data_IF_743678177630
#
_entry.id   IF_743678177630
#
_cell.length_a   1.000
_cell.length_b   1.000
_cell.length_c   1.000
_cell.angle_alpha   90.00
_cell.angle_beta   90.00
_cell.angle_gamma   90.00
#
_symmetry.space_group_name_H-M   'P 1'
#
loop_
_entity.id
_entity.type
_entity.pdbx_description
1 polymer ?
#
# COMPACT_ATOMS: atom_id res chain seq x y z
N UNK A 1 1.55 -0.37 -8.60
CA UNK A 1 2.38 -1.00 -7.98
C UNK A 1 3.12 -2.77 -8.41
N UNK A 2 4.35 -2.29 -9.17
CA UNK A 2 4.41 -3.64 -10.36
C UNK A 2 5.78 -4.10 -8.95
N UNK A 3 5.91 -3.61 -7.87
CA UNK A 3 6.58 -4.55 -7.26
C UNK A 3 5.47 -6.09 -6.35
N UNK A 4 4.84 -4.85 -5.68
CA UNK A 4 3.61 -6.08 -4.91
C UNK A 4 2.77 -7.25 -6.17
N UNK A 5 2.78 -6.65 -7.28
CA UNK A 5 2.82 -8.24 -8.57
C UNK A 5 3.57 -9.33 -8.40
N UNK A 6 5.03 -8.85 -8.35
CA UNK A 6 6.55 -9.85 -8.36
C UNK A 6 6.64 -10.18 -6.94
N UNK A 7 5.93 -10.09 -6.36
CA UNK A 7 6.09 -10.64 -4.28
C UNK A 7 4.73 -10.65 -3.80
N UNK A 8 4.02 -11.16 -4.46
CA UNK A 8 2.58 -11.22 -4.01
C UNK A 8 2.03 -12.33 -2.46
N UNK A 9 2.07 -12.26 -2.01
CA UNK A 9 1.62 -12.71 -0.60
C UNK A 9 0.41 -13.83 -0.88
N UNK A 10 0.50 -15.22 0.03
CA UNK A 10 -0.31 -16.31 -0.23
C UNK A 10 -1.47 -16.15 0.10
N UNK A 11 -1.93 -15.51 1.13
CA UNK A 11 -3.18 -15.06 1.62
C UNK A 11 -3.78 -14.14 0.41
N UNK A 12 -3.80 -13.78 0.14
CA UNK A 12 -3.61 -12.40 -0.60
C UNK A 12 -5.30 -12.96 -2.22
N UNK A 13 -6.34 -11.92 -1.67
CA UNK A 13 -7.29 -12.98 -2.84
C UNK A 13 -7.53 -11.59 -4.05
N UNK A 14 -7.42 -10.61 -3.98
CA UNK A 14 -7.02 -9.93 -5.03
C UNK A 14 -5.67 -8.91 -4.76
N UNK A 15 -5.10 -8.34 -6.12
CA UNK A 15 -4.22 -7.33 -5.75
C UNK A 15 -5.15 -6.28 -5.88
N UNK A 16 -4.64 -5.15 -4.39
CA UNK A 16 -5.14 -4.07 -4.04
C UNK A 16 -5.04 -2.67 -4.89
N UNK A 17 -5.82 -2.40 -5.83
CA UNK A 17 -5.96 -1.33 -6.26
C UNK A 17 -6.49 0.28 -5.44
N UNK A 18 -5.59 0.69 -5.39
CA UNK A 18 -5.46 2.04 -4.56
C UNK A 18 -5.96 3.25 -5.59
N UNK A 19 -7.08 4.26 -5.57
CA UNK A 19 -7.19 4.80 -6.56
C UNK A 19 -7.76 6.25 -5.55
N UNK A 20 -7.31 7.24 -5.21
CA UNK A 20 -7.40 8.72 -4.61
C UNK A 20 -8.72 9.41 -5.55
N UNK A 21 -9.45 9.50 -4.94
CA UNK A 21 -10.89 10.57 -5.19
C UNK A 21 -11.01 11.65 -4.36
N UNK A 22 -11.29 13.08 -5.14
CA UNK A 22 -11.32 13.98 -4.91
C UNK A 22 -12.77 14.45 -4.15
N UNK A 23 -13.80 13.68 -4.84
CA UNK A 23 -15.20 13.52 -4.28
C UNK A 23 -15.55 12.57 -3.41
N UNK A 24 -15.78 13.57 -2.02
CA UNK A 24 -16.40 12.23 -0.84
C UNK A 24 -16.90 10.98 -1.44
N UNK A 25 -18.44 12.25 -2.27
CA UNK A 25 -19.44 11.43 -2.41
C UNK A 25 -19.56 10.19 -3.40
N UNK A 26 -18.38 10.76 -4.50
CA UNK A 26 -17.74 9.43 -5.19
C UNK A 26 -17.41 8.58 -4.81
N UNK A 27 -16.76 8.50 -3.60
CA UNK A 27 -16.07 7.75 -2.83
C UNK A 27 -16.44 6.64 -1.88
N UNK A 28 -17.72 7.21 -1.40
CA UNK A 28 -18.74 6.75 -0.91
C UNK A 28 -19.63 5.91 -1.39
N UNK A 29 -20.30 6.28 -2.59
CA UNK A 29 -21.03 5.31 -3.67
C UNK A 29 -20.15 3.94 -3.80
N UNK A 30 -18.66 4.36 -4.37
CA UNK A 30 -18.10 3.09 -5.23
C UNK A 30 -17.37 2.35 -3.86
N UNK A 31 -17.46 2.45 -2.11
CA UNK A 31 -17.08 1.79 -1.07
C UNK A 31 -18.50 1.07 -1.02
N UNK A 32 -19.61 1.88 -1.07
CA UNK A 32 -20.87 1.13 -0.99
C UNK A 32 -21.22 -0.20 -1.87
N UNK A 33 -20.89 0.08 -3.25
CA UNK A 33 -20.69 -1.17 -4.54
C UNK A 33 -19.77 -1.81 -4.40
N UNK A 34 -18.36 -1.35 -4.17
CA UNK A 34 -17.47 -2.19 -4.60
C UNK A 34 -16.89 -2.67 -3.28
N UNK A 35 -16.96 -2.52 -2.26
CA UNK A 35 -16.45 -3.55 -1.15
C UNK A 35 -17.64 -3.52 -0.02
N UNK A 36 -18.70 -2.85 0.30
CA UNK A 36 -19.64 -3.35 1.43
C UNK A 36 -20.64 -4.22 1.01
N UNK A 37 -20.88 -3.88 -0.49
CA UNK A 37 -22.44 -4.82 -0.73
C UNK A 37 -22.09 -5.96 -1.18
N UNK A 38 -20.73 -6.67 -1.64
CA UNK A 38 -20.36 -7.22 -2.25
C UNK A 38 -19.84 -8.47 -0.93
N UNK A 39 -19.46 -7.97 0.55
CA UNK A 39 -18.57 -8.17 1.60
C UNK A 39 -20.08 -8.69 2.56
N UNK A 40 -21.23 -8.17 2.07
CA UNK A 40 -22.14 -8.28 2.98
C UNK A 40 -22.59 -9.50 2.17
N UNK A 41 -23.16 -9.73 0.98
CA UNK A 41 -23.77 -10.65 0.24
C UNK A 41 -23.42 -12.37 0.22
N UNK A 42 -21.22 -12.08 0.34
CA UNK A 42 -20.53 -13.26 0.85
C UNK A 42 -20.66 -13.66 2.21
N UNK A 43 -20.81 -12.86 3.12
CA UNK A 43 -21.13 -13.02 4.23
C UNK A 43 -22.61 -13.57 4.85
N UNK A 44 -23.63 -13.22 4.03
CA UNK A 44 -24.66 -13.60 4.68
C UNK A 44 -24.36 -15.24 3.69
N UNK A 45 -24.03 -15.56 2.69
CA UNK A 45 -23.52 -16.77 2.01
C UNK A 45 -22.91 -17.73 3.06
N UNK A 46 -21.18 -17.07 3.77
CA UNK A 46 -20.86 -17.60 4.70
C UNK A 46 -21.63 -18.10 5.66
N UNK A 47 -22.83 -17.30 6.13
CA UNK A 47 -23.33 -17.62 7.72
C UNK A 47 -24.58 -18.56 7.52
N UNK A 48 -25.38 -18.67 5.89
CA UNK A 48 -26.27 -19.80 5.94
C UNK A 48 -25.03 -21.03 5.70
N UNK A 49 -24.57 -21.28 5.42
CA UNK A 49 -23.62 -21.93 5.17
C UNK A 49 -23.01 -22.55 6.95
N UNK A 50 -23.52 -22.10 7.39
CA UNK A 50 -23.13 -22.30 8.88
C UNK A 50 -21.52 -22.24 9.73
N UNK A 51 -20.77 -21.01 8.63
CA UNK A 51 -19.67 -20.30 9.01
C UNK A 51 -19.67 -18.93 9.76
N UNK A 52 -18.50 -18.73 10.16
CA UNK A 52 -18.47 -17.36 10.86
C UNK A 52 -18.38 -16.41 9.43
N UNK A 53 -19.09 -15.30 9.19
CA UNK A 53 -19.01 -14.24 8.75
C UNK A 53 -17.79 -13.02 9.60
N UNK A 54 -17.06 -12.50 8.11
CA UNK A 54 -15.68 -11.72 8.62
C UNK A 54 -15.76 -10.63 7.99
N UNK A 55 -16.36 -10.51 6.19
CA UNK A 55 -16.03 -9.58 5.52
C UNK A 55 -16.33 -8.15 5.71
N UNK A 56 -17.56 -7.83 6.23
CA UNK A 56 -18.17 -6.65 6.58
C UNK A 56 -17.07 -5.93 7.55
N UNK A 57 -16.75 -6.59 8.95
CA UNK A 57 -15.66 -6.52 9.98
C UNK A 57 -14.43 -5.84 8.93
N UNK A 58 -13.92 -6.50 8.33
CA UNK A 58 -12.74 -6.39 7.63
C UNK A 58 -12.71 -4.38 6.85
N UNK A 59 -13.79 -4.87 6.07
CA UNK A 59 -14.19 -3.61 5.36
C UNK A 59 -14.36 -2.18 6.21
N UNK A 60 -15.13 -2.87 6.98
CA UNK A 60 -15.05 -1.30 8.24
C UNK A 60 -13.93 -0.91 8.39
N UNK A 61 -12.83 -2.19 9.38
CA UNK A 61 -11.51 -1.52 9.51
C UNK A 61 -10.70 -0.87 8.51
N UNK A 62 -10.82 -1.39 7.03
CA UNK A 62 -10.51 -0.91 5.93
C UNK A 62 -10.91 0.57 5.93
N UNK A 63 -11.89 0.89 6.02
CA UNK A 63 -12.85 1.89 5.89
C UNK A 63 -12.51 3.32 6.98
N UNK A 64 -12.27 2.78 8.34
CA UNK A 64 -11.55 3.49 9.64
C UNK A 64 -10.65 3.60 9.18
N UNK A 65 -9.54 2.86 8.64
CA UNK A 65 -8.03 3.07 8.38
C UNK A 65 -7.75 4.58 7.25
N UNK A 66 -8.39 3.94 6.05
CA UNK A 66 -8.41 5.28 5.38
C UNK A 66 -8.86 6.53 5.56
N UNK A 67 -9.97 6.59 6.70
CA UNK A 67 -10.10 7.80 7.42
C UNK A 67 -9.07 8.76 7.71
N UNK A 68 -8.58 7.84 8.34
CA UNK A 68 -7.52 8.35 9.85
C UNK A 68 -6.34 8.55 8.63
N UNK A 69 -6.12 8.05 7.19
CA UNK A 69 -4.94 8.39 6.76
C UNK A 69 -5.28 9.85 5.55
N UNK A 70 -6.56 9.60 5.44
CA UNK A 70 -7.64 10.64 4.76
C UNK A 70 -6.58 12.41 4.21
N UNK A 71 -6.34 12.06 5.70
CA UNK A 71 -5.39 13.56 5.88
C UNK A 71 -4.21 13.77 5.11
N UNK A 72 -3.70 13.01 5.22
CA UNK A 72 -2.10 12.63 4.68
C UNK A 72 -2.28 12.61 3.31
N UNK A 73 -3.12 11.68 2.89
CA UNK A 73 -3.06 10.58 1.21
C UNK A 73 -3.39 11.73 0.03
N UNK A 74 -4.42 12.93 0.94
CA UNK A 74 -5.38 13.65 -0.44
C UNK A 74 -5.66 15.09 -0.54
N UNK A 75 -4.39 15.18 0.06
CA UNK A 75 -3.83 16.22 0.09
C UNK A 75 -2.51 16.62 -0.34
N UNK A 76 -1.86 17.79 -0.91
CA UNK A 76 -0.82 18.13 -1.62
C UNK A 76 0.42 18.50 -0.23
N UNK A 77 1.30 18.17 -0.81
CA UNK A 77 2.31 19.15 0.42
C UNK A 77 3.59 19.43 -0.32
N UNK A 78 4.09 20.49 -0.57
CA UNK A 78 4.84 21.46 -1.21
C UNK A 78 6.14 20.98 0.35
N UNK A 79 6.56 20.31 0.71
CA UNK A 79 8.01 20.69 1.38
C UNK A 79 9.31 21.39 0.67
N UNK A 80 9.21 22.46 1.10
CA UNK A 80 10.18 23.70 0.86
C UNK A 80 11.93 22.83 1.16
N UNK A 81 12.79 22.92 0.32
CA UNK A 81 14.05 22.16 0.46
C UNK A 81 14.90 23.50 0.19
N UNK A 82 14.82 24.99 0.27
CA UNK A 82 15.99 25.99 0.10
C UNK A 82 16.88 25.92 0.99
N UNK A 83 16.51 25.31 1.80
CA UNK A 83 17.68 25.48 3.48
C UNK A 83 18.34 24.30 3.05
N UNK A 84 17.72 23.29 2.16
CA UNK A 84 18.82 21.94 2.23
C UNK A 84 19.65 22.30 0.87
N UNK A 85 19.24 23.02 0.13
CA UNK A 85 19.73 23.24 -1.23
C UNK A 85 20.81 24.35 -0.43
N UNK A 86 20.76 25.50 0.08
CA UNK A 86 21.62 26.38 0.58
C UNK A 86 22.48 25.93 1.15
N UNK A 87 22.16 24.71 2.51
CA UNK A 87 23.32 23.59 3.18
C UNK A 87 24.15 23.00 2.41
N UNK A 88 23.41 22.19 1.35
CA UNK A 88 24.27 21.73 0.21
C UNK A 88 25.29 22.43 -0.34
N UNK A 89 24.94 23.41 -0.99
CA UNK A 89 25.96 24.43 -1.75
C UNK A 89 26.90 24.81 -0.68
N UNK A 90 26.63 25.15 0.39
CA UNK A 90 28.16 25.04 1.22
C UNK A 90 28.97 24.25 1.71
N UNK A 91 28.68 22.95 1.58
CA UNK A 91 29.57 21.65 1.85
C UNK A 91 30.66 21.49 1.03
N UNK A 92 31.90 21.00 1.48
CA UNK A 92 32.87 20.94 1.02
C UNK A 92 32.39 19.65 -0.12
N UNK A 93 33.56 19.14 -1.30
CA UNK A 93 33.36 18.67 -1.72
C UNK A 93 33.06 16.90 -1.07
N UNK A 94 34.10 16.63 0.10
CA UNK A 94 34.00 15.44 0.65
C UNK A 94 32.82 15.41 1.49
N UNK A 95 32.36 16.61 1.82
CA UNK A 95 31.36 16.41 2.86
C UNK A 95 29.92 15.49 1.84
N UNK A 96 29.65 16.78 0.90
CA UNK A 96 28.87 16.30 -0.43
C UNK A 96 28.76 15.05 -0.38
N UNK A 97 30.70 14.38 -0.78
CA UNK A 97 29.89 12.95 -0.91
C UNK A 97 29.78 11.86 -0.04
N UNK A 98 30.10 11.95 1.44
CA UNK A 98 29.49 11.68 2.80
C UNK A 98 28.27 11.92 2.99
N UNK A 99 27.81 13.18 2.58
CA UNK A 99 26.50 13.50 3.34
C UNK A 99 25.25 13.77 1.70
N UNK A 100 25.02 12.75 0.82
CA UNK A 100 24.55 13.27 -0.24
C UNK A 100 23.17 13.51 0.39
N UNK A 101 22.47 14.70 -0.10
CA UNK A 101 21.18 15.40 0.19
C UNK A 101 20.53 15.25 -1.30
N UNK A 102 20.76 14.82 -2.46
CA UNK A 102 20.10 14.72 -3.87
C UNK A 102 19.36 13.75 -3.95
N UNK A 103 17.71 13.72 -3.21
CA UNK A 103 16.66 12.76 -3.35
C UNK A 103 16.63 11.81 -4.60
N UNK A 104 17.35 12.59 -6.07
CA UNK A 104 17.38 11.90 -7.16
C UNK A 104 18.29 10.82 -7.48
N UNK A 105 19.25 11.04 -6.75
CA UNK A 105 20.15 9.83 -6.48
C UNK A 105 19.38 8.25 -6.04
N UNK A 106 18.36 8.06 -5.39
CA UNK A 106 17.63 7.72 -5.22
C UNK A 106 16.72 6.36 -6.05
N UNK A 107 16.77 5.27 -6.35
CA UNK A 107 16.41 4.64 -7.62
C UNK A 107 15.31 4.04 -6.68
N UNK A 108 14.02 5.18 -6.61
CA UNK A 108 13.18 4.74 -6.08
C UNK A 108 12.18 3.85 -6.52
N UNK A 109 12.17 3.25 -7.38
CA UNK A 109 11.91 1.89 -8.10
C UNK A 109 12.49 0.68 -7.31
N UNK A 110 13.64 0.20 -7.14
CA UNK A 110 14.41 -0.69 -6.40
C UNK A 110 14.00 -0.26 -4.50
N UNK A 111 14.05 0.86 -4.53
CA UNK A 111 13.80 1.01 -2.82
C UNK A 111 12.18 0.32 -2.59
N UNK A 112 11.39 1.21 -3.18
CA UNK A 112 9.99 0.43 -3.27
C UNK A 112 10.15 -1.26 -3.22
N UNK A 113 10.92 -1.75 -4.12
CA UNK A 113 10.93 -3.49 -4.34
C UNK A 113 10.93 -3.93 -2.59
N UNK A 114 11.92 -3.29 -2.34
CA UNK A 114 13.24 -3.71 -1.10
C UNK A 114 12.17 -3.55 0.17
N UNK A 115 11.30 -2.47 0.14
CA UNK A 115 10.00 -2.39 1.02
C UNK A 115 8.95 -3.32 1.03
N UNK A 116 9.00 -3.71 -0.24
CA UNK A 116 8.02 -4.72 0.12
C UNK A 116 7.99 -5.85 -0.06
N UNK A 117 9.67 -6.30 -0.41
CA UNK A 117 9.76 -7.68 0.05
C UNK A 117 10.35 -7.38 1.51
N UNK A 118 10.42 -6.86 2.64
CA UNK A 118 10.91 -6.19 3.78
C UNK A 118 9.02 -6.45 4.30
N UNK A 119 8.22 -6.06 3.99
CA UNK A 119 6.99 -5.87 5.02
C UNK A 119 6.67 -7.57 4.36
N UNK A 120 6.59 -8.64 2.73
CA UNK A 120 6.85 -9.87 3.29
C UNK A 120 7.04 -10.93 4.45
N UNK A 121 8.71 -10.04 4.43
CA UNK A 121 9.28 -11.13 5.02
C UNK A 121 9.39 -10.86 6.97
N UNK A 122 9.01 -10.07 7.10
CA UNK A 122 9.07 -9.32 8.58
C UNK A 122 7.36 -9.35 9.50
N UNK A 123 6.69 -8.55 8.36
CA UNK A 123 5.27 -8.33 8.85
C UNK A 123 4.05 -9.14 8.35
N UNK A 124 4.03 -10.21 7.34
CA UNK A 124 3.70 -11.11 6.87
C UNK A 124 4.15 -12.59 7.18
N UNK A 125 5.49 -12.61 7.49
CA UNK A 125 6.67 -13.50 7.72
C UNK A 125 6.25 -15.19 6.92
N UNK A 126 6.61 -14.08 5.97
CA UNK A 126 6.46 -15.68 4.61
C UNK A 126 7.85 -15.31 4.36
N UNK A 127 8.16 -16.62 4.07
CA UNK A 127 9.99 -16.80 3.62
C UNK A 127 9.65 -16.87 2.46
N UNK A 128 11.03 -16.13 1.49
CA UNK A 128 11.00 -16.18 -0.04
C UNK A 128 10.97 -17.57 -0.46
N UNK A 129 10.78 -18.69 0.07
CA UNK A 129 10.84 -20.00 -0.90
C UNK A 129 9.61 -20.04 -1.33
N UNK A 130 8.42 -19.76 -0.25
CA UNK A 130 7.21 -19.63 -0.85
C UNK A 130 6.86 -19.20 -2.09
N UNK A 131 7.41 -18.07 -2.38
CA UNK A 131 7.25 -17.42 -3.18
C UNK A 131 6.54 -17.90 -4.77
N UNK A 132 7.17 -18.94 -5.31
CA UNK A 132 6.51 -19.23 -6.19
C UNK A 132 4.83 -20.04 -6.21
N UNK A 133 4.55 -20.80 -4.89
CA UNK A 133 3.27 -21.16 -4.55
C UNK A 133 2.27 -19.74 -4.64
N UNK A 134 2.57 -18.78 -3.78
CA UNK A 134 1.86 -17.12 -4.09
C UNK A 134 1.76 -16.93 -4.98
N UNK A 135 2.95 -17.04 -6.13
CA UNK A 135 2.22 -16.50 -7.43
C UNK A 135 1.60 -17.72 -8.33
N UNK A 136 1.56 -18.82 -8.54
CA UNK A 136 0.48 -19.88 -8.89
C UNK A 136 -0.94 -19.60 -8.32
N UNK A 137 -1.08 -18.58 -7.25
CA UNK A 137 -2.69 -18.67 -6.92
C UNK A 137 -3.26 -17.69 -7.45
N UNK A 138 -2.40 -16.46 -8.30
CA UNK A 138 -2.59 -15.01 -9.05
C UNK A 138 -2.31 -15.23 -10.39
N UNK A 139 -2.07 -16.15 -10.99
CA UNK A 139 -1.93 -16.43 -12.46
C UNK A 139 -3.54 -16.86 -13.16
N UNK A 140 -4.38 -17.43 -12.16
CA UNK A 140 -5.59 -17.41 -12.29
C UNK A 140 -6.33 -15.71 -12.33
#
# INVERSE_FOLDING_TARGET
MKGVAKYPNTGLVFFPRARLRYSKLRNYIHALFAHYLPAFVLDLVISLMGDKPMLMDIQSRYFKGMQYTSFFTCREWLFDKRNTDDLSSRLSPDDKEKFDFETKHIDWPSYMETCVLGVRRFYHKEPDKNLHVARAIHWL
#
